data_IF_955149962288
#
_entry.id   IF_955149962288
#
_cell.length_a   1.000
_cell.length_b   1.000
_cell.length_c   1.000
_cell.angle_alpha   90.00
_cell.angle_beta   90.00
_cell.angle_gamma   90.00
#
_symmetry.space_group_name_H-M   'P 1'
#
loop_
_entity.id
_entity.type
_entity.pdbx_description
1 polymer ?
#
# COMPACT_ATOMS: atom_id res chain seq x y z
N UNK A 1 4.19 7.02 26.92
CA UNK A 1 3.91 5.76 27.05
C UNK A 1 3.21 5.55 28.92
N UNK A 2 3.63 6.18 29.43
CA UNK A 2 2.53 6.24 30.87
C UNK A 2 1.51 6.93 30.79
N UNK A 3 1.16 8.03 30.16
CA UNK A 3 -0.15 8.82 29.99
C UNK A 3 -1.29 7.65 28.85
N UNK A 4 -0.57 7.34 28.16
CA UNK A 4 -1.40 5.90 27.75
C UNK A 4 -1.72 5.23 28.35
N UNK A 5 -1.43 4.44 28.80
CA UNK A 5 -1.84 3.40 30.20
C UNK A 5 -2.74 3.52 30.75
N UNK A 6 -3.53 4.50 31.37
CA UNK A 6 -4.36 5.08 31.76
C UNK A 6 -5.81 5.16 30.88
N UNK A 7 -5.65 5.30 29.40
CA UNK A 7 -6.53 5.04 28.58
C UNK A 7 -7.18 3.55 28.32
N UNK A 8 -7.94 2.89 28.58
CA UNK A 8 -8.48 1.53 28.08
C UNK A 8 -8.06 1.45 26.60
N UNK A 9 -7.10 1.74 25.67
CA UNK A 9 -7.09 2.28 24.30
C UNK A 9 -5.94 0.62 23.76
N UNK A 10 -6.25 -0.30 23.09
CA UNK A 10 -5.25 -0.87 22.32
C UNK A 10 -4.51 0.48 21.51
N UNK A 11 -3.08 -0.27 21.41
CA UNK A 11 -2.28 0.74 20.52
C UNK A 11 -1.24 0.13 19.79
N UNK A 12 -0.47 0.47 18.51
CA UNK A 12 0.44 -0.16 18.00
C UNK A 12 1.94 0.86 18.38
N UNK A 13 3.01 0.30 18.46
CA UNK A 13 4.40 0.94 18.71
C UNK A 13 4.62 0.38 17.88
N UNK A 14 5.77 1.02 16.76
CA UNK A 14 6.21 0.78 15.87
C UNK A 14 7.71 1.74 15.55
N UNK A 15 8.52 1.19 14.86
CA UNK A 15 9.49 2.25 15.04
C UNK A 15 9.69 3.42 13.85
N UNK A 16 10.11 4.29 14.85
CA UNK A 16 10.13 5.71 13.92
C UNK A 16 11.45 5.71 12.30
N UNK A 17 11.28 5.51 10.82
CA UNK A 17 12.26 5.51 9.99
C UNK A 17 12.31 6.93 9.83
N UNK A 18 12.94 7.27 10.42
CA UNK A 18 13.77 8.89 10.14
C UNK A 18 13.74 9.45 8.75
N UNK A 19 14.90 8.39 7.90
CA UNK A 19 15.00 8.59 6.56
C UNK A 19 14.31 8.27 5.70
N UNK A 20 13.26 8.18 6.35
CA UNK A 20 11.84 7.96 4.86
C UNK A 20 11.14 9.82 4.55
N UNK A 21 11.61 10.56 5.99
CA UNK A 21 11.31 11.62 5.78
C UNK A 21 9.57 11.86 5.10
N UNK A 22 8.84 11.42 6.39
CA UNK A 22 7.28 11.39 5.65
C UNK A 22 6.69 10.95 4.80
N UNK A 23 8.05 10.30 3.96
CA UNK A 23 7.28 9.55 2.79
C UNK A 23 7.46 8.29 2.81
N UNK A 24 6.09 7.57 2.09
CA UNK A 24 5.75 5.97 1.94
C UNK A 24 5.04 5.74 0.34
N UNK A 25 5.67 4.62 0.26
CA UNK A 25 5.04 4.02 -1.68
C UNK A 25 4.16 3.34 -1.04
N UNK A 26 3.20 4.07 -1.65
CA UNK A 26 1.79 2.90 -1.58
C UNK A 26 1.70 1.74 -3.00
N UNK A 27 2.16 0.87 -2.61
CA UNK A 27 2.01 -0.11 -4.26
C UNK A 27 0.26 -0.87 -4.05
N UNK A 28 -0.28 -0.71 -5.17
CA UNK A 28 -1.53 -1.40 -5.40
C UNK A 28 -0.78 -2.96 -6.31
N UNK A 29 -1.28 -3.47 -6.21
CA UNK A 29 -1.35 -5.27 -5.70
C UNK A 29 -2.64 -5.93 -6.45
N UNK A 30 -2.82 -5.89 -7.53
CA UNK A 30 -3.84 -6.90 -8.14
C UNK A 30 -3.16 -8.42 -9.08
N UNK A 31 -3.36 -9.15 -8.27
CA UNK A 31 -3.17 -10.66 -8.42
C UNK A 31 -1.46 -10.82 -7.86
N UNK A 32 -0.79 -11.09 -9.03
CA UNK A 32 0.70 -11.41 -8.20
C UNK A 32 1.41 -10.17 -8.91
N UNK A 33 0.90 -9.28 -9.52
CA UNK A 33 1.46 -7.82 -10.21
C UNK A 33 1.80 -6.56 -9.02
N UNK A 34 2.23 -5.62 -8.97
CA UNK A 34 1.85 -3.96 -8.89
C UNK A 34 1.27 -3.56 -9.83
N UNK A 35 -0.09 -3.02 -10.24
CA UNK A 35 -0.56 -2.19 -11.35
C UNK A 35 -0.20 -0.94 -11.30
N UNK A 36 0.10 -0.23 -9.81
CA UNK A 36 0.28 1.43 -9.88
C UNK A 36 1.36 1.38 -8.61
N UNK A 37 1.66 2.31 -8.53
CA UNK A 37 2.71 2.90 -7.42
C UNK A 37 2.61 4.60 -7.22
N UNK A 38 2.28 4.98 -5.99
CA UNK A 38 2.13 6.22 -5.75
C UNK A 38 3.03 6.54 -4.40
N UNK A 39 3.76 7.70 -4.70
CA UNK A 39 4.62 8.05 -3.63
C UNK A 39 3.70 9.13 -2.83
N UNK A 40 3.53 9.12 -1.52
CA UNK A 40 2.79 10.24 -0.60
C UNK A 40 3.84 10.77 0.15
N UNK A 41 3.30 11.94 0.77
CA UNK A 41 4.74 12.83 1.27
C UNK A 41 3.57 13.50 2.10
N UNK A 42 3.46 13.33 3.65
CA UNK A 42 3.17 13.91 5.05
C UNK A 42 3.13 15.66 4.19
N UNK A 43 2.31 16.39 4.75
CA UNK A 43 2.42 17.67 4.69
C UNK A 43 3.51 17.95 6.30
N UNK A 44 3.99 19.12 6.00
CA UNK A 44 4.96 20.21 6.31
C UNK A 44 4.57 19.92 8.23
N UNK A 45 5.43 19.24 9.00
CA UNK A 45 5.15 19.40 10.62
C UNK A 45 4.27 17.92 10.92
N UNK A 46 4.11 16.93 9.71
CA UNK A 46 3.21 16.15 9.95
C UNK A 46 3.94 14.41 9.76
N UNK A 47 3.83 13.38 10.42
CA UNK A 47 4.61 12.28 9.88
C UNK A 47 3.94 11.16 9.35
N UNK A 48 2.61 11.76 8.91
CA UNK A 48 1.81 11.00 8.49
C UNK A 48 1.95 11.22 6.89
N UNK A 49 1.70 10.01 5.91
CA UNK A 49 1.73 11.03 4.51
C UNK A 49 0.26 10.40 4.41
N UNK A 50 -0.89 10.32 4.83
CA UNK A 50 -1.78 10.32 4.62
C UNK A 50 -2.89 11.41 3.62
N UNK A 51 -3.39 11.09 2.26
CA UNK A 51 -3.70 12.16 1.55
C UNK A 51 -5.09 13.01 2.12
N UNK A 52 -5.56 11.90 3.12
CA UNK A 52 -7.23 12.56 3.49
C UNK A 52 -6.35 13.53 4.53
N UNK A 53 -5.37 13.71 4.95
CA UNK A 53 -4.77 14.83 5.85
C UNK A 53 -3.84 15.91 5.52
N UNK A 54 -4.57 16.15 4.20
CA UNK A 54 -3.39 16.81 3.13
C UNK A 54 -1.90 16.76 2.33
N UNK A 55 -1.60 15.42 2.77
CA UNK A 55 -0.51 14.96 1.96
C UNK A 55 -0.78 14.74 0.62
N UNK A 56 0.56 14.82 -0.35
CA UNK A 56 0.63 15.16 -1.67
C UNK A 56 0.96 13.77 -1.79
N UNK A 57 0.39 13.27 -3.15
CA UNK A 57 -0.02 11.69 -4.00
C UNK A 57 1.16 12.35 -5.32
N UNK A 58 2.04 11.30 -5.49
CA UNK A 58 2.57 11.48 -7.35
C UNK A 58 2.56 10.13 -7.48
N UNK A 59 2.87 10.14 -8.56
CA UNK A 59 3.22 8.51 -9.26
C UNK A 59 4.28 8.33 -9.41
N UNK A 60 4.71 7.27 -9.14
CA UNK A 60 6.37 6.78 -8.43
C UNK A 60 6.42 5.61 -9.26
N UNK A 61 7.88 5.46 -9.66
CA UNK A 61 8.03 4.15 -9.86
C UNK A 61 8.19 3.06 -8.62
N UNK A 62 8.37 1.79 -8.33
CA UNK A 62 8.32 0.91 -7.13
C UNK A 62 9.59 0.28 -7.42
N UNK A 63 10.77 -0.25 -7.42
CA UNK A 63 12.11 -1.14 -7.77
C UNK A 63 11.47 -2.78 -7.72
N UNK A 64 11.94 -3.50 -8.41
CA UNK A 64 11.84 -4.92 -8.24
C UNK A 64 12.31 -5.57 -7.08
N UNK A 65 12.41 -4.84 -6.06
CA UNK A 65 12.31 -5.30 -4.64
C UNK A 65 11.02 -4.61 -4.00
N UNK A 66 10.66 -3.75 -3.86
CA UNK A 66 9.15 -3.41 -3.36
C UNK A 66 8.26 -3.93 -3.75
N UNK A 67 8.51 -4.17 -5.60
CA UNK A 67 7.02 -5.00 -5.99
C UNK A 67 7.04 -6.26 -5.40
N UNK A 68 8.13 -6.98 -4.98
CA UNK A 68 8.12 -8.27 -4.62
C UNK A 68 7.94 -8.55 -3.70
N UNK A 69 8.49 -7.69 -2.27
CA UNK A 69 7.30 -6.97 -1.07
C UNK A 69 6.30 -6.91 -0.92
N UNK A 70 5.84 -5.78 -1.92
CA UNK A 70 3.77 -5.86 -2.07
C UNK A 70 3.15 -6.80 -2.36
N UNK A 71 3.84 -7.54 -3.27
CA UNK A 71 3.20 -8.87 -3.93
C UNK A 71 3.23 -9.91 -2.60
N UNK A 72 4.21 -10.29 -2.18
CA UNK A 72 4.88 -11.26 -1.01
C UNK A 72 3.82 -10.69 0.46
N UNK A 73 3.18 -9.38 0.61
CA UNK A 73 2.93 -9.06 1.59
C UNK A 73 0.97 -9.31 1.42
N UNK A 74 0.55 -9.21 0.26
CA UNK A 74 -0.91 -9.36 -0.02
C UNK A 74 -1.22 -11.09 -0.16
N UNK A 75 -0.34 -11.85 -0.76
CA UNK A 75 -0.58 -13.28 -0.61
C UNK A 75 -0.44 -13.65 0.81
N UNK A 76 0.10 -13.23 1.47
CA UNK A 76 0.54 -13.64 2.68
C UNK A 76 -0.92 -13.48 3.82
N UNK A 77 -1.56 -12.74 3.41
CA UNK A 77 -2.96 -12.09 3.73
C UNK A 77 -3.79 -12.86 3.09
N UNK A 78 -3.63 -13.96 1.84
CA UNK A 78 -4.55 -14.15 1.11
C UNK A 78 -5.25 -13.07 0.27
N UNK A 79 -4.83 -11.92 -0.06
CA UNK A 79 -5.38 -10.99 -0.50
C UNK A 79 -5.16 -10.98 -2.45
N UNK A 80 -5.78 -11.37 -3.43
CA UNK A 80 -5.84 -11.08 -4.51
C UNK A 80 -5.80 -9.51 -5.00
N UNK A 81 -6.11 -8.78 -4.02
CA UNK A 81 -6.55 -6.89 -4.51
C UNK A 81 -5.95 -6.38 -3.16
N UNK A 82 -4.83 -5.56 -2.85
CA UNK A 82 -4.48 -5.06 -1.76
C UNK A 82 -3.86 -3.54 -2.22
N UNK A 83 -3.92 -2.51 -1.68
CA UNK A 83 -2.86 -1.43 -1.39
C UNK A 83 -1.94 -1.73 -0.34
N UNK A 84 -0.76 -1.82 -0.51
CA UNK A 84 0.31 -2.51 0.35
C UNK A 84 1.55 -0.80 0.82
N UNK A 85 1.03 -0.53 2.12
CA UNK A 85 1.74 1.10 2.13
C UNK A 85 3.60 0.49 2.58
N UNK A 86 4.57 0.41 1.89
CA UNK A 86 5.73 0.40 2.19
C UNK A 86 6.80 1.69 2.26
N UNK A 87 7.42 1.61 3.85
CA UNK A 87 8.52 2.66 3.97
C UNK A 87 10.26 2.33 3.48
N UNK A 88 10.90 3.35 2.84
CA UNK A 88 12.08 3.44 2.15
C UNK A 88 12.92 3.41 3.86
N UNK A 89 14.12 2.34 3.77
CA UNK A 89 14.86 2.26 4.81
C UNK A 89 16.24 2.04 4.51
N UNK A 90 16.78 2.14 5.49
CA UNK A 90 18.45 1.94 4.80
C UNK A 90 18.58 0.36 5.57
N UNK A 91 17.73 -0.62 5.46
CA UNK A 91 17.44 -1.96 5.64
C UNK A 91 16.69 -2.41 4.21
N UNK A 92 16.38 -1.63 3.57
CA UNK A 92 15.21 -2.15 2.14
C UNK A 92 13.78 -1.49 2.29
N UNK A 93 12.80 -1.96 2.06
CA UNK A 93 11.37 -1.87 1.79
C UNK A 93 10.73 -2.86 3.15
N UNK A 94 10.35 -1.29 3.98
CA UNK A 94 9.70 -2.30 4.88
C UNK A 94 7.80 -1.86 5.11
N UNK A 95 7.46 -2.67 5.49
CA UNK A 95 5.60 -2.53 5.20
C UNK A 95 4.91 -1.94 6.55
N UNK A 96 4.61 -1.21 6.35
CA UNK A 96 3.62 -0.25 7.39
C UNK A 96 2.46 -1.00 7.19
N UNK A 97 1.50 -1.15 6.48
CA UNK A 97 0.02 -1.56 6.07
C UNK A 97 0.09 -2.35 5.05
N UNK A 98 -0.95 -3.07 4.84
CA UNK A 98 -1.73 -4.57 3.41
C UNK A 98 -3.13 -3.94 4.04
N UNK A 99 -3.77 -2.81 3.12
CA UNK A 99 -5.12 -2.54 3.07
C UNK A 99 -6.03 -3.47 2.11
N UNK A 100 -7.31 -4.53 2.61
CA UNK A 100 -7.88 -5.62 1.81
C UNK A 100 -8.73 -4.04 0.77
N UNK A 101 -9.18 -3.31 1.52
CA UNK A 101 -10.52 -2.67 0.42
C UNK A 101 -9.56 -1.44 0.01
N UNK A 102 -8.14 -1.05 -0.80
CA UNK A 102 -7.77 0.37 -1.15
C UNK A 102 -8.68 1.18 -1.89
N UNK A 103 -8.59 2.80 -1.27
CA UNK A 103 -9.36 3.47 -2.42
C UNK A 103 -8.73 3.91 -3.78
N UNK A 104 -9.30 3.63 -4.78
CA UNK A 104 -8.74 4.16 -5.86
C UNK A 104 -8.88 5.51 -6.16
N UNK A 105 -9.83 6.10 -6.44
CA UNK A 105 -9.35 7.76 -6.77
C UNK A 105 -8.01 8.23 -6.47
N UNK A 106 -6.95 8.27 -5.86
CA UNK A 106 -6.13 8.60 -5.40
C UNK A 106 -4.95 7.98 -6.37
N UNK A 107 -4.93 6.88 -6.39
CA UNK A 107 -4.28 6.43 -7.31
C UNK A 107 -4.51 6.12 -8.35
N UNK A 108 -5.40 6.11 -9.00
CA UNK A 108 -5.59 6.42 -10.41
C UNK A 108 -5.43 7.44 -11.17
N UNK A 109 -5.79 8.82 -10.77
CA UNK A 109 -5.48 10.08 -10.53
C UNK A 109 -3.96 10.35 -10.60
N UNK A 110 -3.22 10.07 -9.50
CA UNK A 110 -2.03 10.10 -9.46
C UNK A 110 -1.30 9.41 -10.61
N UNK A 111 -1.65 7.86 -11.14
CA UNK A 111 -0.83 7.45 -11.84
C UNK A 111 -1.37 7.79 -13.38
N UNK A 112 -1.96 7.73 -13.70
CA UNK A 112 -2.96 7.53 -14.63
C UNK A 112 -3.24 6.24 -15.48
N UNK A 113 -3.54 4.97 -14.35
CA UNK A 113 -3.67 4.29 -14.87
C UNK A 113 -5.08 3.38 -14.07
N UNK A 114 -5.90 2.67 -15.18
CA UNK A 114 -6.72 2.05 -14.51
C UNK A 114 -6.89 1.03 -13.82
N UNK A 115 -6.98 1.22 -12.75
CA UNK A 115 -6.75 0.36 -11.66
C UNK A 115 -7.91 -0.40 -11.26
N UNK A 116 -9.25 0.06 -11.42
CA UNK A 116 -10.75 -0.89 -11.80
C UNK A 116 -10.76 -1.84 -12.69
N UNK A 117 -10.11 -1.64 -14.13
CA UNK A 117 -10.00 -2.21 -15.47
C UNK A 117 -8.77 -3.97 -14.84
N UNK A 118 -7.81 -3.34 -14.06
CA UNK A 118 -6.99 -4.23 -13.74
C UNK A 118 -7.66 -5.32 -13.08
N UNK A 119 -8.54 -4.61 -11.97
CA UNK A 119 -9.48 -5.82 -11.04
C UNK A 119 -10.16 -6.43 -11.36
N UNK A 120 -10.96 -5.88 -12.67
CA UNK A 120 -12.23 -6.87 -13.14
C UNK A 120 -11.36 -7.69 -13.98
N UNK A 121 -10.48 -7.27 -15.03
CA UNK A 121 -9.89 -8.37 -15.49
C UNK A 121 -9.21 -9.48 -15.06
N UNK A 122 -8.97 -9.37 -13.53
CA UNK A 122 -7.93 -10.45 -12.57
C UNK A 122 -9.22 -11.02 -11.93
N UNK A 123 -10.67 -10.53 -12.00
CA UNK A 123 -11.49 -11.43 -11.22
C UNK A 123 -11.88 -12.45 -12.35
N UNK A 124 -12.07 -11.94 -14.03
CA UNK A 124 -12.58 -12.58 -14.58
C UNK A 124 -11.64 -13.71 -14.98
N UNK A 125 -10.12 -13.60 -14.85
CA UNK A 125 -9.36 -14.37 -15.26
C UNK A 125 -9.64 -15.96 -14.37
N UNK A 126 -9.65 -15.42 -12.79
CA UNK A 126 -9.67 -16.14 -11.47
C UNK A 126 -11.10 -17.42 -11.94
N UNK A 127 -11.82 -16.48 -11.94
CA UNK A 127 -13.32 -16.98 -12.50
C UNK A 127 -13.30 -17.97 -13.28
N UNK A 128 -12.56 -17.87 -14.77
CA UNK A 128 -12.91 -18.62 -15.67
C UNK A 128 -11.70 -19.88 -15.81
N UNK A 129 -10.56 -19.67 -14.69
CA UNK A 129 -9.60 -20.53 -13.71
C UNK A 129 -10.73 -21.99 -13.16
N UNK A 130 -11.46 -21.14 -12.36
CA UNK A 130 -12.22 -22.41 -11.55
C UNK A 130 -12.65 -22.91 -12.30
N UNK A 131 -13.55 -22.39 -13.21
CA UNK A 131 -14.54 -22.95 -14.15
C UNK A 131 -13.81 -24.07 -14.73
N UNK A 132 -12.67 -24.13 -15.00
CA UNK A 132 -11.62 -25.30 -15.96
C UNK A 132 -11.41 -25.88 -15.01
N UNK A 133 -11.63 -25.60 -13.76
CA UNK A 133 -11.19 -26.94 -12.29
C UNK A 133 -12.70 -27.65 -11.90
N UNK A 134 -13.49 -27.30 -12.45
CA UNK A 134 -14.88 -28.36 -11.70
C UNK A 134 -15.49 -28.95 -13.35
#
# INVERSE_FOLDING_TARGET
>A
IETLRGLYANFIVQEFIAEADGADLRCFVVGDRVVAAMRRQAAEGEFRSNLHRGGEGSAAQASAEEQAVAVRSARALGLGVAGVDLIRSARGPLVLEVNSTPGLEGVESACAVDVAGAIIDHIDAEYKLYKSTC
#
